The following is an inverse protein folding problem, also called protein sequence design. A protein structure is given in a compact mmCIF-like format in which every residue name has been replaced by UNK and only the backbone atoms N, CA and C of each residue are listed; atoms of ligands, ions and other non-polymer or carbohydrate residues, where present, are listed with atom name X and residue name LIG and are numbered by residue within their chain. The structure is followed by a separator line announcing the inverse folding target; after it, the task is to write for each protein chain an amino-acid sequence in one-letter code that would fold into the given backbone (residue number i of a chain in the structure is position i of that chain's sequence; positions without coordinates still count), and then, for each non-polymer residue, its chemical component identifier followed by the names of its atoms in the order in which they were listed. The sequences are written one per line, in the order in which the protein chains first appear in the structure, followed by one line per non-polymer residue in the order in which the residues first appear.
data_IF_962356127902
#
_entry.id   IF_962356127902
#
_cell.length_a   1.000
_cell.length_b   1.000
_cell.length_c   1.000
_cell.angle_alpha   90.00
_cell.angle_beta   90.00
_cell.angle_gamma   90.00
#
_symmetry.space_group_name_H-M   'P 1'
#
loop_
_entity.id
_entity.type
_entity.pdbx_description
1 polymer ?
#
# COMPACT_ATOMS: atom_id res chain seq x y z
N UNK A 1 5.59 -14.51 14.25
CA UNK A 1 4.47 -15.09 13.25
C UNK A 1 4.07 -14.19 12.55
N UNK A 2 4.12 -14.37 10.85
CA UNK A 2 3.19 -13.22 10.38
C UNK A 2 1.55 -13.39 10.40
N UNK A 3 1.14 -12.00 11.50
CA UNK A 3 -0.02 -12.06 11.29
C UNK A 3 -1.25 -11.34 10.18
N UNK A 4 -0.66 -11.26 8.75
CA UNK A 4 -1.45 -11.48 8.04
C UNK A 4 -1.56 -12.89 7.39
N UNK A 5 -0.77 -13.53 7.70
CA UNK A 5 -0.89 -14.56 6.65
C UNK A 5 -1.67 -16.02 7.55
N UNK A 6 -3.28 -15.95 7.03
CA UNK A 6 -4.09 -16.94 7.35
C UNK A 6 -3.78 -18.32 6.89
N UNK A 7 -2.81 -18.44 6.37
CA UNK A 7 -2.76 -20.17 5.92
C UNK A 7 -2.09 -20.63 6.84
N UNK A 8 -1.35 -20.34 8.43
CA UNK A 8 -1.30 -20.74 9.60
C UNK A 8 -1.85 -20.62 11.02
N UNK A 9 -3.24 -20.42 10.54
CA UNK A 9 -4.05 -19.89 11.49
C UNK A 9 -3.88 -21.51 12.52
N UNK A 10 -4.48 -22.33 12.17
CA UNK A 10 -4.59 -23.73 12.42
C UNK A 10 -3.01 -24.19 13.33
N UNK A 11 -1.74 -23.91 12.90
CA UNK A 11 -0.72 -24.40 13.72
C UNK A 11 -1.09 -22.85 15.06
N UNK A 12 -1.42 -21.70 14.68
CA UNK A 12 -1.13 -20.58 15.56
C UNK A 12 -1.42 -20.70 17.06
N UNK A 13 -3.10 -21.82 17.23
CA UNK A 13 -3.71 -22.22 18.32
C UNK A 13 -2.96 -22.85 19.20
N UNK A 14 -1.99 -24.36 18.69
CA UNK A 14 -1.02 -24.94 19.42
C UNK A 14 -0.02 -24.45 19.49
N UNK A 15 0.88 -22.93 18.89
CA UNK A 15 1.78 -22.31 19.40
C UNK A 15 1.02 -21.39 20.91
N UNK A 16 -0.46 -20.38 20.26
CA UNK A 16 -0.63 -19.42 21.76
C UNK A 16 -1.09 -20.00 23.07
N UNK A 17 -0.97 -21.72 23.00
CA UNK A 17 -0.76 -22.07 24.90
C UNK A 17 0.42 -22.52 25.05
N UNK A 18 1.40 -22.19 24.41
CA UNK A 18 3.09 -22.82 24.55
C UNK A 18 4.06 -21.84 24.86
N UNK A 19 3.54 -20.51 23.95
CA UNK A 19 4.48 -19.54 23.54
C UNK A 19 4.22 -18.41 24.14
N UNK A 20 4.88 -17.56 24.88
CA UNK A 20 4.43 -15.88 24.94
C UNK A 20 4.49 -15.41 23.64
N UNK A 21 3.52 -14.79 23.41
CA UNK A 21 3.78 -13.59 22.33
C UNK A 21 3.81 -12.44 22.45
N UNK A 22 4.93 -11.72 22.08
CA UNK A 22 5.23 -10.53 22.07
C UNK A 22 5.08 -10.12 20.58
N UNK A 23 4.41 -8.65 20.54
CA UNK A 23 4.03 -8.09 19.09
C UNK A 23 4.98 -7.22 18.81
N UNK A 24 5.50 -7.12 17.25
CA UNK A 24 6.57 -6.51 16.84
C UNK A 24 5.65 -5.41 16.25
N UNK A 25 5.43 -4.31 16.43
CA UNK A 25 4.42 -3.34 15.11
C UNK A 25 5.39 -2.76 14.27
N UNK A 26 5.31 -2.58 13.47
CA UNK A 26 5.84 -1.55 12.62
C UNK A 26 6.31 -0.06 13.09
N UNK A 27 7.23 0.69 13.47
CA UNK A 27 8.03 1.77 14.13
C UNK A 27 8.61 2.39 12.92
N UNK A 28 7.67 3.78 12.92
CA UNK A 28 8.23 4.89 12.13
C UNK A 28 9.12 5.69 13.05
N UNK A 29 9.73 5.61 14.19
CA UNK A 29 10.90 6.13 14.37
C UNK A 29 11.88 6.48 13.76
N UNK A 30 12.19 4.96 13.68
CA UNK A 30 13.06 4.14 12.70
C UNK A 30 13.97 4.92 11.55
N UNK A 31 12.31 5.61 10.82
CA UNK A 31 12.74 6.30 9.80
C UNK A 31 12.37 8.09 9.92
N UNK A 32 12.47 8.39 11.27
CA UNK A 32 12.51 10.09 11.58
C UNK A 32 13.35 10.77 11.04
N UNK A 33 14.85 10.72 10.57
CA UNK A 33 15.43 11.50 9.99
C UNK A 33 15.37 11.01 8.67
N UNK A 34 14.97 10.31 8.03
CA UNK A 34 14.73 10.11 6.58
C UNK A 34 13.47 11.08 5.95
N UNK A 35 14.35 11.76 5.33
CA UNK A 35 13.73 13.25 4.15
C UNK A 35 13.80 12.64 2.14
N UNK A 36 13.26 12.35 1.73
CA UNK A 36 13.39 12.12 0.46
C UNK A 36 12.42 13.13 -0.46
N UNK A 37 12.81 13.83 -0.79
CA UNK A 37 12.33 15.28 -1.82
C UNK A 37 11.11 15.54 -1.20
N UNK A 38 11.66 16.56 0.44
CA UNK A 38 10.68 16.80 0.99
C UNK A 38 9.50 15.98 2.02
N UNK A 39 9.64 14.17 1.39
CA UNK A 39 8.80 13.41 1.89
C UNK A 39 9.13 12.94 2.98
N UNK A 40 8.70 12.83 4.11
CA UNK A 40 9.40 12.49 5.46
C UNK A 40 8.47 10.76 5.80
N UNK A 41 9.72 9.78 5.39
CA UNK A 41 9.43 8.45 5.42
C UNK A 41 8.76 8.05 6.77
N UNK A 42 8.80 8.34 8.07
CA UNK A 42 8.09 8.48 8.96
C UNK A 42 6.74 8.44 8.86
N UNK A 43 6.34 9.97 8.37
CA UNK A 43 5.20 10.62 8.47
C UNK A 43 4.04 9.76 7.10
N UNK A 44 4.84 9.14 6.06
CA UNK A 44 4.39 8.56 4.95
C UNK A 44 3.79 6.84 5.78
N UNK A 45 4.80 6.58 6.68
CA UNK A 45 4.14 5.12 7.01
C UNK A 45 3.21 5.02 7.83
N UNK A 46 2.91 6.33 8.62
CA UNK A 46 2.30 6.55 10.19
C UNK A 46 0.86 6.37 9.10
N UNK A 47 0.71 7.58 8.23
CA UNK A 47 -0.77 7.57 7.61
C UNK A 47 -0.75 6.75 6.63
N UNK A 48 -0.42 6.03 6.03
CA UNK A 48 -0.33 4.80 5.37
C UNK A 48 -1.22 3.83 5.70
N UNK A 49 -0.08 3.21 7.04
CA UNK A 49 -0.90 2.53 7.83
C UNK A 49 -2.59 2.80 9.01
N UNK A 50 -2.05 4.13 9.21
CA UNK A 50 -3.21 4.34 9.83
C UNK A 50 -4.74 4.18 8.56
N UNK A 51 -4.44 4.32 7.22
CA UNK A 51 -5.82 3.98 6.59
C UNK A 51 -5.96 2.58 6.08
N UNK A 52 -4.81 1.80 6.25
CA UNK A 52 -4.79 0.18 6.10
C UNK A 52 -5.68 -0.31 7.54
N UNK A 53 -5.37 0.20 8.33
CA UNK A 53 -5.96 -0.28 10.07
C UNK A 53 -6.86 0.40 10.05
N UNK A 54 -7.67 1.26 9.41
CA UNK A 54 -9.09 1.93 9.68
C UNK A 54 -9.78 0.83 8.01
N UNK A 55 -9.37 0.16 7.68
CA UNK A 55 -10.25 -0.33 6.24
C UNK A 55 -9.81 -1.92 6.58
N UNK A 56 -8.94 -2.58 6.75
CA UNK A 56 -9.09 -3.80 6.95
C UNK A 56 -8.39 -4.44 8.12
N UNK A 57 -7.65 -3.60 9.37
CA UNK A 57 -7.43 -3.66 10.45
C UNK A 57 -6.11 -3.74 10.22
N UNK A 58 -5.20 -3.62 11.63
CA UNK A 58 -3.86 -3.69 12.61
C UNK A 58 -2.62 -4.71 11.93
N UNK A 59 -3.55 -6.47 11.42
CA UNK A 59 -2.47 -6.86 11.25
C UNK A 59 -1.92 -6.74 9.74
N UNK A 60 -2.46 -5.94 9.16
CA UNK A 60 -2.59 -5.80 7.85
C UNK A 60 -1.32 -4.56 7.28
N UNK A 61 -0.91 -4.04 8.34
CA UNK A 61 0.04 -2.88 8.68
C UNK A 61 1.34 -3.27 7.48
N UNK A 62 2.17 -2.02 6.90
CA UNK A 62 3.61 -2.18 6.29
C UNK A 62 4.68 -2.01 7.07
N UNK A 63 5.68 -2.91 7.70
CA UNK A 63 6.68 -2.91 8.09
C UNK A 63 7.95 -1.90 7.75
N UNK A 64 8.51 -1.11 8.32
CA UNK A 64 9.05 0.10 8.60
C UNK A 64 10.16 -0.77 7.16
N UNK A 65 10.50 -1.51 7.24
CA UNK A 65 12.06 -2.71 6.73
C UNK A 65 11.62 -1.95 5.24
N UNK A 66 10.17 -1.89 4.69
CA UNK A 66 10.25 -1.28 2.90
C UNK A 66 11.21 -0.60 3.00
N UNK A 67 11.27 1.19 3.77
CA UNK A 67 11.61 2.26 3.79
C UNK A 67 12.94 2.41 4.38
N UNK A 68 13.10 1.84 5.34
CA UNK A 68 15.00 1.60 5.90
C UNK A 68 16.07 1.45 4.97
N UNK A 69 16.04 1.02 3.37
CA UNK A 69 16.93 1.23 2.57
C UNK A 69 16.61 2.27 1.55
N UNK A 70 15.91 3.12 1.70
CA UNK A 70 15.04 4.19 0.68
C UNK A 70 16.22 5.32 0.88
N UNK A 71 17.33 6.17 -0.25
CA UNK A 71 17.94 6.77 0.01
C UNK A 71 18.11 7.95 -1.01
N UNK A 72 17.41 7.69 -1.98
CA UNK A 72 16.53 8.57 -3.18
C UNK A 72 15.30 8.72 -3.47
N UNK A 73 14.56 9.49 -4.59
CA UNK A 73 13.81 9.44 -5.14
C UNK A 73 13.21 8.24 -5.96
N UNK A 74 14.31 7.79 -6.55
CA UNK A 74 14.37 6.54 -7.35
C UNK A 74 13.84 5.37 -6.62
N UNK A 75 14.47 5.13 -5.58
CA UNK A 75 14.45 3.89 -4.80
C UNK A 75 12.84 3.96 -4.09
N UNK A 76 12.50 5.29 -3.78
CA UNK A 76 10.94 5.19 -3.11
C UNK A 76 9.91 4.82 -4.37
N UNK A 77 10.32 5.64 -5.48
CA UNK A 77 9.50 4.95 -6.41
C UNK A 77 9.67 3.44 -6.56
N UNK A 78 10.87 2.71 -6.84
CA UNK A 78 10.49 1.40 -6.96
C UNK A 78 10.16 0.95 -5.92
N UNK A 79 9.90 1.16 -4.57
CA UNK A 79 9.92 0.25 -3.35
C UNK A 79 8.24 0.75 -3.46
N UNK A 80 7.46 1.75 -4.07
CA UNK A 80 6.15 2.24 -3.94
C UNK A 80 5.13 0.99 -5.33
N UNK A 81 5.99 1.34 -6.31
CA UNK A 81 5.23 0.33 -7.41
C UNK A 81 5.68 -1.24 -7.67
N UNK A 82 6.77 -1.30 -6.97
CA UNK A 82 7.04 -2.90 -6.89
C UNK A 82 6.89 -3.22 -5.49
N UNK A 83 6.80 -3.36 -4.29
CA UNK A 83 6.74 -3.42 -3.30
C UNK A 83 5.34 -3.13 -1.75
N UNK A 84 4.91 -1.52 -2.17
CA UNK A 84 3.98 -1.66 -1.22
C UNK A 84 2.38 -1.81 -2.35
N UNK A 85 2.59 -1.11 -3.48
CA UNK A 85 1.25 -1.66 -4.76
C UNK A 85 0.75 -2.84 -4.59
N UNK A 86 1.99 -3.81 -5.50
CA UNK A 86 1.07 -5.19 -5.14
C UNK A 86 0.92 -6.03 -4.19
N UNK A 87 1.42 -5.46 -3.02
CA UNK A 87 0.87 -5.45 -1.62
C UNK A 87 -0.17 -5.17 -1.36
N UNK A 88 -0.51 -4.04 -1.33
CA UNK A 88 -1.82 -3.25 -1.39
C UNK A 88 -3.11 -4.12 -2.58
N UNK A 89 -2.24 -4.59 -3.67
CA UNK A 89 -3.38 -4.93 -4.19
C UNK A 89 -4.16 -6.35 -4.15
N UNK A 90 -2.85 -7.12 -3.57
CA UNK A 90 -3.39 -8.25 -2.74
C UNK A 90 -4.16 -8.31 -1.79
N UNK A 91 -4.12 -7.06 -0.93
CA UNK A 91 -5.14 -6.68 0.31
C UNK A 91 -5.93 -6.35 -0.01
N UNK A 92 -6.29 -5.58 -0.86
CA UNK A 92 -7.71 -5.04 -1.72
C UNK A 92 -7.74 -6.02 -2.83
N UNK A 93 -7.79 -6.78 -2.63
CA UNK A 93 -8.41 -7.90 -4.19
C UNK A 93 -9.64 -7.60 -4.19
N UNK A 94 -9.91 -7.34 -5.54
CA UNK A 94 -11.65 -6.46 -5.76
C UNK A 94 -12.20 -5.45 -5.69
N UNK A 95 -11.35 -4.67 -4.80
CA UNK A 95 -11.81 -3.27 -3.95
C UNK A 95 -11.21 -2.32 -4.76
N UNK A 96 -10.80 -2.05 -6.09
CA UNK A 96 -10.10 -1.14 -6.10
C UNK A 96 -10.79 0.54 -5.48
N UNK A 97 -12.05 0.83 -4.76
CA UNK A 97 -12.16 1.96 -4.30
C UNK A 97 -11.73 1.80 -2.80
N UNK A 98 -11.77 0.86 -1.91
CA UNK A 98 -10.69 1.00 -0.94
C UNK A 98 -9.45 1.05 -1.42
N UNK A 99 -8.14 0.82 -1.91
CA UNK A 99 -7.80 0.57 -2.50
C UNK A 99 -7.17 2.06 -2.59
N UNK A 100 -7.52 2.76 -3.88
CA UNK A 100 -8.02 4.16 -4.08
C UNK A 100 -7.88 4.78 -2.90
N UNK A 101 -9.02 4.85 -1.65
CA UNK A 101 -9.06 5.54 -0.66
C UNK A 101 -7.19 4.96 0.11
N UNK A 102 -6.47 3.95 -0.27
CA UNK A 102 -5.28 3.84 0.67
C UNK A 102 -4.26 5.15 0.20
N UNK A 103 -4.14 4.47 -1.02
CA UNK A 103 -2.67 5.07 -1.95
C UNK A 103 -3.37 6.48 -2.79
N UNK A 104 -4.76 6.94 -2.37
CA UNK A 104 -4.62 8.39 -3.77
C UNK A 104 -5.18 7.93 -4.94
N UNK A 105 -5.74 9.46 -5.09
CA UNK A 105 -6.62 9.10 -6.50
C UNK A 105 -5.74 9.59 -7.65
N UNK A 106 -4.89 10.16 -7.38
CA UNK A 106 -3.27 10.52 -8.14
C UNK A 106 -2.63 9.22 -8.59
N UNK A 107 -2.74 8.19 -8.18
CA UNK A 107 -2.17 6.59 -8.43
C UNK A 107 -3.27 5.96 -9.44
N UNK A 108 -4.31 6.14 -9.67
CA UNK A 108 -5.71 5.40 -9.76
C UNK A 108 -6.62 6.04 -10.94
N UNK A 109 -6.11 5.58 -12.12
CA UNK A 109 -6.30 5.82 -13.45
C UNK A 109 -7.31 5.04 -13.94
N UNK A 110 -8.55 5.70 -14.78
CA UNK A 110 -9.66 4.41 -16.03
C UNK A 110 -8.59 3.79 -17.11
N UNK A 111 -8.26 2.71 -17.34
CA UNK A 111 -8.03 2.35 -18.40
C UNK A 111 -8.55 2.69 -19.95
N UNK A 112 -7.95 3.18 -20.76
CA UNK A 112 -8.16 4.02 -21.75
C UNK A 112 -8.50 2.54 -22.77
N UNK A 113 -9.93 2.68 -23.22
CA UNK A 113 -10.52 1.84 -23.84
C UNK A 113 -11.03 1.91 -25.18
N UNK A 114 -10.58 3.29 -25.50
CA UNK A 114 -10.91 3.63 -26.52
C UNK A 114 -10.82 2.91 -28.02
N UNK A 115 -9.36 1.41 -28.11
CA UNK A 115 -9.11 1.26 -28.93
C UNK A 115 -9.72 -0.42 -28.81
N UNK A 116 -10.23 -0.46 -28.35
CA UNK A 116 -11.30 -1.94 -27.47
C UNK A 116 -12.48 -1.89 -28.68
N UNK A 117 -12.71 -3.02 -29.22
CA UNK A 117 -13.56 -3.21 -29.95
C UNK A 117 -15.00 -3.27 -29.06
N UNK A 118 -15.87 -2.87 -29.67
CA UNK A 118 -17.26 -2.78 -29.06
C UNK A 118 -18.19 -4.02 -28.54
N UNK A 119 -17.49 -5.12 -29.40
CA UNK A 119 -17.89 -6.09 -29.32
C UNK A 119 -17.47 -6.50 -27.46
N UNK A 120 -16.43 -6.34 -27.34
CA UNK A 120 -15.60 -6.58 -26.14
C UNK A 120 -15.97 -5.54 -25.11
N UNK A 121 -16.54 -4.47 -25.29
CA UNK A 121 -17.09 -3.77 -24.28
C UNK A 121 -18.20 -3.88 -23.29
N UNK A 122 -19.42 -4.97 -24.76
CA UNK A 122 -20.30 -5.73 -23.80
C UNK A 122 -19.99 -6.76 -22.71
N UNK A 123 -18.56 -6.84 -22.40
CA UNK A 123 -18.19 -7.28 -21.26
C UNK A 123 -17.84 -6.96 -20.08
N UNK A 124 -18.10 -5.45 -20.39
CA UNK A 124 -17.39 -4.77 -19.25
C UNK A 124 -18.28 -5.15 -17.96
N UNK A 125 -18.56 -5.29 -16.51
CA UNK A 125 -18.86 -4.91 -15.85
C UNK A 125 -19.51 -3.79 -15.45
N UNK A 126 -20.16 -3.40 -14.46
CA UNK A 126 -20.76 -2.75 -13.58
C UNK A 126 -19.71 -1.83 -13.10
N UNK A 127 -19.04 -2.04 -12.38
CA UNK A 127 -18.06 -1.74 -11.67
C UNK A 127 -16.47 -1.09 -12.29
N UNK A 128 -16.14 0.71 -12.00
CA UNK A 128 -15.60 0.88 -12.54
C UNK A 128 -13.56 0.30 -12.32
N UNK A 129 -13.99 -0.10 -13.53
CA UNK A 129 -11.89 -0.83 -13.39
C UNK A 129 -11.35 0.66 -13.18
N UNK A 130 -10.09 0.17 -12.45
CA UNK A 130 -8.75 1.10 -12.61
C UNK A 130 -7.58 0.92 -12.53
N UNK A 131 -6.59 1.08 -13.35
CA UNK A 131 -5.60 0.66 -13.36
C UNK A 131 -4.71 1.48 -12.28
N UNK A 132 -3.20 1.44 -11.76
CA UNK A 132 -2.18 1.94 -11.46
C UNK A 132 -1.49 2.46 -12.31
N UNK A 133 -1.56 4.11 -12.07
CA UNK A 133 -0.98 5.28 -12.79
C UNK A 133 0.42 5.33 -12.41
N UNK A 134 1.74 4.57 -13.23
CA UNK A 134 3.16 5.05 -13.05
C UNK A 134 3.94 6.61 -12.69
N UNK A 135 3.25 7.58 -11.84
CA UNK A 135 3.78 8.46 -11.76
C UNK A 135 5.33 8.65 -11.58
N UNK A 136 5.93 9.94 -11.95
CA UNK A 136 7.23 10.03 -12.03
C UNK A 136 7.96 11.24 -11.58
N UNK A 137 8.85 11.27 -11.04
CA UNK A 137 9.46 12.60 -10.24
C UNK A 137 8.30 13.73 -9.05
N UNK A 138 8.63 15.10 -9.47
CA UNK A 138 7.87 15.58 -9.27
C UNK A 138 6.50 15.71 -8.76
N UNK A 139 5.61 14.60 -9.83
CA UNK A 139 3.69 14.32 -10.22
C UNK A 139 4.26 13.35 -8.58
N UNK A 140 5.00 11.94 -9.05
CA UNK A 140 5.39 11.58 -7.69
C UNK A 140 5.22 11.90 -6.58
N UNK A 141 6.09 12.52 -5.87
CA UNK A 141 6.45 13.38 -4.92
C UNK A 141 5.71 14.16 -4.58
N UNK A 142 4.76 15.06 -5.34
CA UNK A 142 3.38 15.81 -5.17
C UNK A 142 2.04 14.89 -4.48
N UNK A 143 2.02 13.73 -5.45
CA UNK A 143 1.45 12.89 -4.86
C UNK A 143 1.32 12.29 -3.50
N UNK A 144 2.45 11.52 -3.05
CA UNK A 144 2.60 11.24 -2.27
C UNK A 144 2.53 12.27 -0.74
N UNK A 145 3.37 13.24 -1.20
CA UNK A 145 3.17 15.33 0.23
C UNK A 145 1.10 14.93 0.21
N UNK A 146 0.89 14.39 -1.19
CA UNK A 146 -1.16 14.43 -0.56
C UNK A 146 -1.45 13.60 0.31
N UNK A 147 -1.00 12.84 -0.01
CA UNK A 147 -1.05 11.23 0.99
C UNK A 147 -0.43 11.65 2.54
N UNK A 148 0.34 12.70 3.02
CA UNK A 148 0.94 12.90 4.26
C UNK A 148 0.43 13.68 4.93
N UNK A 149 -0.34 14.70 3.80
CA UNK A 149 -0.97 16.20 4.45
C UNK A 149 -2.09 15.48 5.27
N UNK A 150 -2.87 14.82 5.33
CA UNK A 150 -4.21 14.77 6.01
C UNK A 150 -3.95 14.07 7.68
#
# INVERSE_FOLDING_TARGET
MNTSDRSIALLDIALRRRFTFIELKPDPELLRDKVIDGIKLDRLLIQLNKRITLLIGRDYQIGHSYLMNVENLEDLIFIWYHRIIPLLQEYFYHDSNRLKAVIGNEFMQVPDISDIPDSLKEFRGNETQYEIAELQGDEFSAAILNLTSG
#
